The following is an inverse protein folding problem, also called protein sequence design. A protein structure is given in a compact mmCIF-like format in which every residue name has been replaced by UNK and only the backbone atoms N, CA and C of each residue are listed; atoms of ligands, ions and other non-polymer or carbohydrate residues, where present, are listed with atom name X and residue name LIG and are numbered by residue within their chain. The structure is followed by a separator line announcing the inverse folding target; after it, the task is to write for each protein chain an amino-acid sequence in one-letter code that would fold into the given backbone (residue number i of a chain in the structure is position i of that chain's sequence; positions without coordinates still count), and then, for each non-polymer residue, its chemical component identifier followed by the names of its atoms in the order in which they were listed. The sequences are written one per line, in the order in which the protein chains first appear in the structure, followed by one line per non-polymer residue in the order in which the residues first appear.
data_IF_259647181135
#
_entry.id   IF_259647181135
#
_cell.length_a   1.000
_cell.length_b   1.000
_cell.length_c   1.000
_cell.angle_alpha   90.00
_cell.angle_beta   90.00
_cell.angle_gamma   90.00
#
_symmetry.space_group_name_H-M   'P 1'
#
loop_
_entity.id
_entity.type
_entity.pdbx_description
1 polymer ?
#
# COMPACT_ATOMS: atom_id res chain seq x y z
N UNK A 1 -11.03 6.52 -11.66
CA UNK A 1 -12.05 5.12 -12.39
C UNK A 1 -10.66 4.36 -12.64
N UNK A 2 -9.62 4.50 -12.84
CA UNK A 2 -8.33 4.16 -13.86
C UNK A 2 -7.87 3.11 -13.24
N UNK A 3 -7.72 2.82 -11.71
CA UNK A 3 -6.57 2.67 -10.88
C UNK A 3 -7.93 0.88 -10.64
N UNK A 4 -9.15 0.82 -11.26
CA UNK A 4 -9.57 -0.61 -10.72
C UNK A 4 -9.58 -1.20 -11.92
N UNK A 5 -9.41 -1.27 -13.18
CA UNK A 5 -8.90 -1.91 -14.34
C UNK A 5 -7.43 -2.48 -13.99
N UNK A 6 -6.76 -1.75 -13.20
CA UNK A 6 -5.31 -2.48 -12.77
C UNK A 6 -5.34 -3.73 -11.56
N UNK A 7 -6.06 -3.32 -10.70
CA UNK A 7 -7.13 -4.10 -9.58
C UNK A 7 -7.39 -5.30 -10.09
N UNK A 8 -8.00 -5.20 -11.19
CA UNK A 8 -8.88 -6.38 -12.26
C UNK A 8 -7.89 -7.45 -12.57
N UNK A 9 -7.23 -6.79 -13.17
CA UNK A 9 -6.23 -7.03 -14.07
C UNK A 9 -4.73 -7.97 -13.19
N UNK A 10 -4.89 -7.55 -11.96
CA UNK A 10 -3.72 -7.53 -10.90
C UNK A 10 -2.91 -7.15 -11.29
N UNK A 11 -2.68 -6.08 -11.76
CA UNK A 11 -1.59 -4.91 -12.36
C UNK A 11 -0.96 -4.65 -11.47
N UNK A 12 0.44 -4.73 -11.20
CA UNK A 12 1.71 -3.67 -10.43
C UNK A 12 1.25 -2.10 -10.84
N UNK A 13 0.99 -1.37 -9.70
CA UNK A 13 1.10 0.45 -10.19
C UNK A 13 1.24 1.30 -9.02
N UNK A 14 1.47 2.67 -9.33
CA UNK A 14 1.63 3.53 -8.03
C UNK A 14 0.80 4.80 -8.91
N UNK A 15 0.35 5.12 -7.75
CA UNK A 15 0.05 6.47 -8.19
C UNK A 15 0.41 7.97 -7.10
N UNK A 16 0.87 8.56 -8.09
CA UNK A 16 1.91 9.67 -7.81
C UNK A 16 1.22 11.16 -7.74
N UNK A 17 1.95 11.90 -6.81
CA UNK A 17 1.64 13.16 -6.74
C UNK A 17 0.04 13.36 -6.05
N UNK A 18 -0.44 12.85 -5.11
CA UNK A 18 -1.08 12.89 -3.82
C UNK A 18 -1.39 13.31 -2.67
N UNK A 19 -2.39 14.98 -2.90
CA UNK A 19 -2.13 15.43 -1.79
C UNK A 19 -1.77 14.98 -0.34
N UNK A 20 -1.20 15.12 0.46
CA UNK A 20 -0.28 14.82 1.60
C UNK A 20 -1.96 14.33 2.41
N UNK A 21 -3.16 14.85 2.73
CA UNK A 21 -4.15 14.96 3.55
C UNK A 21 -5.06 13.93 2.39
N UNK A 22 -4.96 13.26 1.53
CA UNK A 22 -6.11 12.51 0.82
C UNK A 22 -4.96 11.03 1.02
N UNK A 23 -4.07 11.20 1.11
CA UNK A 23 -3.10 9.54 0.70
C UNK A 23 -4.10 8.60 1.95
N UNK A 24 -4.51 8.82 2.75
CA UNK A 24 -5.47 7.65 3.52
C UNK A 24 -6.38 7.38 3.05
N UNK A 25 -7.14 8.63 2.60
CA UNK A 25 -8.51 7.97 2.09
C UNK A 25 -7.92 7.42 0.76
N UNK A 26 -7.45 8.00 -0.32
CA UNK A 26 -6.99 6.89 -1.30
C UNK A 26 -6.77 5.23 -0.55
N UNK A 27 -5.82 5.14 0.25
CA UNK A 27 -5.48 4.18 0.45
C UNK A 27 -6.93 2.99 0.83
N UNK A 28 -8.06 3.20 1.67
CA UNK A 28 -9.30 3.46 2.11
C UNK A 28 -10.01 3.04 0.88
N UNK A 29 -10.19 3.66 0.18
CA UNK A 29 -10.79 3.54 -1.23
C UNK A 29 -9.69 2.18 -1.94
N UNK A 30 -8.64 2.21 -1.85
CA UNK A 30 -7.99 1.26 -2.30
C UNK A 30 -8.44 -0.14 -1.53
N UNK A 31 -8.02 -0.54 -0.62
CA UNK A 31 -8.75 -1.43 0.62
C UNK A 31 -10.27 -1.72 0.28
N UNK A 32 -10.87 -1.04 0.39
CA UNK A 32 -12.51 -1.47 0.19
C UNK A 32 -12.61 -1.98 -1.34
N UNK A 33 -11.92 -1.64 -2.39
CA UNK A 33 -12.29 -1.91 -3.32
C UNK A 33 -11.80 -3.75 -3.55
N UNK A 34 -10.28 -3.76 -3.59
CA UNK A 34 -9.46 -5.01 -3.36
C UNK A 34 -10.55 -6.05 -2.38
N UNK A 35 -11.35 -5.77 -0.82
CA UNK A 35 -11.69 -6.50 -0.55
C UNK A 35 -13.59 -6.86 -1.07
N UNK A 36 -13.91 -5.76 -2.07
CA UNK A 36 -15.00 -5.95 -2.19
C UNK A 36 -14.63 -6.87 -3.66
N UNK A 37 -13.70 -7.43 -3.87
CA UNK A 37 -13.63 -8.56 -4.42
C UNK A 37 -13.19 -10.06 -3.90
N UNK A 38 -13.15 -9.89 -2.74
CA UNK A 38 -12.90 -11.19 -1.80
C UNK A 38 -11.17 -11.45 -2.09
N UNK A 39 -10.26 -10.49 -2.02
CA UNK A 39 -9.14 -10.59 -2.53
C UNK A 39 -8.39 -9.55 -1.12
N UNK A 40 -7.44 -10.05 -0.39
CA UNK A 40 -6.71 -9.72 0.67
C UNK A 40 -5.59 -8.69 0.40
N UNK A 41 -5.41 -7.53 1.19
CA UNK A 41 -4.76 -6.15 0.74
C UNK A 41 -3.93 -5.93 1.97
N UNK A 42 -2.61 -6.18 2.22
CA UNK A 42 -1.75 -5.44 3.11
C UNK A 42 -1.44 -4.30 3.14
N UNK A 43 -1.56 -3.44 4.21
CA UNK A 43 -1.22 -1.97 4.04
C UNK A 43 0.14 -1.68 4.98
N UNK A 44 1.29 -0.48 4.10
CA UNK A 44 2.28 -0.26 4.73
C UNK A 44 2.15 1.12 4.82
N UNK A 45 2.74 1.61 5.58
CA UNK A 45 3.69 3.38 5.13
C UNK A 45 5.24 3.25 5.57
N UNK A 46 6.03 3.42 4.59
CA UNK A 46 7.22 4.12 4.13
C UNK A 46 7.00 4.83 5.19
N UNK A 47 7.68 4.22 6.96
CA UNK A 47 8.38 5.44 7.52
C UNK A 47 9.11 6.52 7.47
N UNK A 48 8.79 7.63 8.28
CA UNK A 48 9.79 8.95 8.58
C UNK A 48 11.39 8.71 9.22
N UNK A 49 12.05 8.37 8.35
CA UNK A 49 13.59 8.50 9.25
C UNK A 49 13.96 7.53 8.42
N UNK A 50 15.45 8.31 7.51
CA UNK A 50 16.75 9.12 7.76
C UNK A 50 17.02 9.78 6.71
N UNK A 51 16.97 11.31 6.63
CA UNK A 51 18.14 11.80 5.96
C UNK A 51 18.97 10.89 5.48
N UNK A 52 19.75 10.94 4.55
CA UNK A 52 20.89 10.39 4.13
C UNK A 52 20.94 9.30 3.99
N UNK A 53 21.64 8.75 2.96
CA UNK A 53 22.04 7.19 2.73
C UNK A 53 20.82 5.92 3.24
N UNK A 54 20.95 4.75 2.14
CA UNK A 54 21.59 4.35 0.93
C UNK A 54 20.24 3.71 0.32
N UNK A 55 20.24 3.41 -0.81
CA UNK A 55 20.30 2.45 -1.66
C UNK A 55 20.60 1.12 -1.21
N UNK A 56 19.38 0.52 -1.88
CA UNK A 56 19.17 -1.33 -1.23
C UNK A 56 18.00 -1.29 -0.38
N UNK A 57 16.68 -1.09 -0.52
CA UNK A 57 15.72 -2.08 0.41
C UNK A 57 15.88 -3.48 -0.51
N UNK A 58 16.49 -3.98 0.70
CA UNK A 58 16.54 -5.88 0.37
C UNK A 58 15.14 -5.92 0.99
N UNK A 59 14.37 -7.27 0.84
CA UNK A 59 13.34 -7.49 1.64
C UNK A 59 12.86 -8.03 2.47
N UNK A 60 14.52 -7.94 3.79
CA UNK A 60 14.06 -8.47 4.81
C UNK A 60 13.88 -7.35 6.27
N UNK A 61 14.47 -6.06 5.88
CA UNK A 61 14.04 -5.27 7.28
C UNK A 61 13.83 -3.83 7.21
N UNK A 62 12.54 -4.07 7.07
CA UNK A 62 11.75 -2.76 7.05
C UNK A 62 9.58 -2.97 7.72
N UNK A 63 9.87 -3.37 8.63
CA UNK A 63 8.01 -3.62 9.07
C UNK A 63 8.21 -2.67 10.37
N UNK A 64 8.02 -1.54 10.09
CA UNK A 64 7.26 -0.79 11.38
C UNK A 64 6.33 0.28 10.56
N UNK A 65 5.39 -0.12 10.52
CA UNK A 65 3.73 0.96 10.87
C UNK A 65 2.94 0.31 10.62
N UNK A 66 2.05 -0.62 11.77
CA UNK A 66 0.83 -0.81 11.49
C UNK A 66 -0.23 0.65 11.98
N UNK A 67 -0.88 1.36 10.99
CA UNK A 67 -1.06 2.71 11.17
C UNK A 67 -2.00 2.63 10.55
N UNK A 68 -3.34 2.47 10.70
CA UNK A 68 -4.65 2.37 9.70
C UNK A 68 -5.60 0.98 10.43
N UNK A 69 -6.22 1.58 12.23
CA UNK A 69 -6.60 0.51 11.86
C UNK A 69 -8.25 0.71 11.53
N UNK A 70 -8.36 -0.25 10.61
CA UNK A 70 -9.47 -0.83 9.57
C UNK A 70 -9.85 -2.74 9.06
N UNK A 71 -10.64 -2.77 10.32
CA UNK A 71 -11.50 -4.11 9.92
C UNK A 71 -10.41 -5.58 9.85
N UNK A 72 -10.10 -5.78 11.23
CA UNK A 72 -9.60 -7.24 11.20
C UNK A 72 -8.16 -7.90 10.90
N UNK A 73 -7.60 -7.94 11.96
CA UNK A 73 -6.19 -9.00 11.77
C UNK A 73 -6.24 -10.34 10.88
N UNK A 74 -7.20 -10.28 9.69
CA UNK A 74 -6.89 -11.41 9.21
C UNK A 74 -6.12 -11.62 8.32
N UNK A 75 -4.76 -12.03 8.52
CA UNK A 75 -4.38 -12.82 7.39
C UNK A 75 -2.87 -12.00 7.33
N UNK A 76 -1.72 -11.85 8.19
CA UNK A 76 -0.55 -11.26 8.08
C UNK A 76 0.46 -12.76 7.47
N UNK A 77 -0.23 -13.95 6.80
CA UNK A 77 0.27 -15.04 6.34
C UNK A 77 0.58 -15.00 4.71
N UNK A 78 -0.89 -13.93 4.03
CA UNK A 78 -0.32 -14.54 2.25
C UNK A 78 -1.55 -13.37 1.42
N UNK A 79 -1.10 -11.81 1.91
CA UNK A 79 -1.76 -11.22 1.16
C UNK A 79 -2.24 -10.93 -0.11
N UNK A 80 -2.53 -11.04 -1.37
CA UNK A 80 -3.11 -10.78 -2.95
C UNK A 80 -2.27 -9.65 -3.42
N UNK A 81 -2.43 -8.26 -2.39
CA UNK A 81 -2.08 -7.18 -2.68
C UNK A 81 -1.37 -6.67 -1.85
N UNK A 82 -0.44 -5.98 -1.48
CA UNK A 82 0.17 -4.73 -0.96
C UNK A 82 0.31 -3.70 -1.52
N UNK A 83 -0.56 -2.70 -0.42
CA UNK A 83 -0.26 -1.21 -0.74
C UNK A 83 0.34 -0.24 0.39
N UNK A 84 1.66 0.26 -0.17
CA UNK A 84 2.79 1.13 0.12
C UNK A 84 2.28 2.28 0.40
N UNK A 85 2.30 3.16 1.24
CA UNK A 85 2.31 4.77 1.54
C UNK A 85 3.65 5.19 1.21
N UNK A 86 3.97 6.17 0.75
CA UNK A 86 5.15 7.24 0.56
C UNK A 86 4.96 8.07 0.99
N UNK A 87 4.70 8.71 2.27
CA UNK A 87 4.20 10.02 2.71
C UNK A 87 5.33 11.22 2.46
N UNK A 88 6.65 10.81 2.14
CA UNK A 88 7.49 11.63 1.52
C UNK A 88 7.45 11.90 0.26
N UNK A 89 7.31 11.54 -0.55
CA UNK A 89 6.98 11.36 -2.17
C UNK A 89 5.77 11.64 -2.34
N UNK A 90 4.96 11.64 -1.76
CA UNK A 90 3.13 11.57 -2.27
C UNK A 90 2.56 10.57 -2.99
N UNK A 91 3.30 9.32 -2.97
CA UNK A 91 3.09 8.40 -3.32
C UNK A 91 2.13 6.98 -2.74
N UNK A 92 1.31 6.26 -3.49
CA UNK A 92 0.67 4.89 -3.07
C UNK A 92 1.11 3.84 -3.81
N UNK A 93 2.35 2.96 -3.92
CA UNK A 93 2.08 2.01 -4.89
C UNK A 93 1.30 0.73 -4.27
N UNK A 94 0.85 -0.20 -5.47
CA UNK A 94 -0.05 -1.00 -5.44
C UNK A 94 0.75 -2.17 -6.00
N UNK A 95 1.16 -3.41 -5.16
CA UNK A 95 1.82 -4.74 -5.85
C UNK A 95 0.95 -5.89 -5.37
N UNK A 96 0.67 -6.49 -6.51
CA UNK A 96 0.31 -7.89 -6.92
C UNK A 96 1.32 -8.78 -6.12
N UNK A 97 0.61 -9.86 -5.57
CA UNK A 97 2.18 -10.88 -4.32
C UNK A 97 1.81 -12.52 -4.88
N UNK A 98 0.94 -12.93 -5.17
CA UNK A 98 -0.11 -13.83 -5.67
C UNK A 98 -0.25 -14.14 -7.46
#
# INVERSE_FOLDING_TARGET
MQFRTLIDQRENFEIVGIPKGNIKKVCEILENYIESQNLKCRIYTKNRTVSGFTGVINPVFGAVALVGIGIHNMMTWNPDFEISRDLINNRIAVAYKK
#
